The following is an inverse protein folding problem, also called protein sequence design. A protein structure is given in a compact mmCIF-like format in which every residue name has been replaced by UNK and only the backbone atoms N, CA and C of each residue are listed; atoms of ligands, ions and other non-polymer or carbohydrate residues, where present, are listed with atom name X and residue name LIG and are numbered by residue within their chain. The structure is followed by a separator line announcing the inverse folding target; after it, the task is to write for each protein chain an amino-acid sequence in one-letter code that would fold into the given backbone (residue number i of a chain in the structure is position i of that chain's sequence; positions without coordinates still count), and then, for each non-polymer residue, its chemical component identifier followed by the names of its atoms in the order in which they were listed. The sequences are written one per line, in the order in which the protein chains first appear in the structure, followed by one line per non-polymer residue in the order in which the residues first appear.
data_IF_217778449934
#
_entry.id   IF_217778449934
#
_cell.length_a   1.000
_cell.length_b   1.000
_cell.length_c   1.000
_cell.angle_alpha   90.00
_cell.angle_beta   90.00
_cell.angle_gamma   90.00
#
_symmetry.space_group_name_H-M   'P 1'
#
loop_
_entity.id
_entity.type
_entity.pdbx_description
1 polymer ?
#
# COMPACT_ATOMS: atom_id res chain seq x y z
N UNK A 1 -28.47 -2.63 12.14
CA UNK A 1 -27.90 -1.07 11.46
C UNK A 1 -28.05 -1.84 10.08
N UNK A 2 -28.22 -0.96 9.04
CA UNK A 2 -27.91 -1.05 7.64
C UNK A 2 -27.13 -2.20 6.96
N UNK A 3 -27.67 -2.83 6.15
CA UNK A 3 -26.39 -3.72 5.90
C UNK A 3 -25.53 -3.05 4.74
N UNK A 4 -24.04 -3.49 4.87
CA UNK A 4 -23.30 -2.90 3.86
C UNK A 4 -22.77 -3.83 3.14
N UNK A 5 -23.21 -3.96 1.66
CA UNK A 5 -22.94 -4.63 0.58
C UNK A 5 -21.61 -4.46 0.10
N UNK A 6 -20.99 -5.16 0.25
CA UNK A 6 -19.66 -5.41 -0.38
C UNK A 6 -19.45 -6.50 -1.78
N UNK A 7 -19.30 -5.51 -2.78
CA UNK A 7 -18.60 -6.74 -3.88
C UNK A 7 -17.03 -6.64 -4.03
N UNK A 8 -16.58 -8.03 -4.18
CA UNK A 8 -15.41 -8.35 -4.51
C UNK A 8 -15.22 -8.59 -5.75
N UNK A 9 -14.11 -7.49 -6.25
CA UNK A 9 -13.82 -7.64 -7.85
C UNK A 9 -12.29 -8.39 -7.88
N UNK A 10 -11.98 -9.76 -8.18
CA UNK A 10 -10.80 -10.74 -8.27
C UNK A 10 -10.59 -10.95 -6.76
N UNK A 11 -10.09 -12.38 -6.63
CA UNK A 11 -9.74 -12.54 -5.16
C UNK A 11 -8.49 -13.27 -5.50
N UNK A 12 -7.40 -12.62 -6.32
CA UNK A 12 -6.27 -12.69 -6.48
C UNK A 12 -5.38 -13.12 -5.75
N UNK A 13 -5.74 -11.69 -5.24
CA UNK A 13 -4.22 -11.45 -3.91
C UNK A 13 -4.09 -11.62 -2.75
N UNK A 14 -3.03 -12.14 -1.93
CA UNK A 14 -3.21 -12.88 -1.15
C UNK A 14 -3.71 -12.68 0.37
N UNK A 15 -3.93 -11.50 -0.04
CA UNK A 15 -4.92 -10.27 1.42
C UNK A 15 -6.27 -10.81 1.13
N UNK A 16 -6.49 -11.39 -0.05
CA UNK A 16 -7.99 -11.58 0.19
C UNK A 16 -9.19 -12.30 0.97
N UNK A 17 -8.30 -13.62 1.52
CA UNK A 17 -8.43 -14.23 2.24
C UNK A 17 -8.87 -13.49 3.46
N UNK A 18 -8.19 -12.89 4.31
CA UNK A 18 -7.93 -12.43 5.27
C UNK A 18 -9.04 -10.67 5.81
N UNK A 19 -9.25 -10.13 4.19
CA UNK A 19 -10.40 -9.59 3.94
C UNK A 19 -11.22 -10.04 4.08
N UNK A 20 -11.98 -11.27 3.39
CA UNK A 20 -13.19 -11.69 3.89
C UNK A 20 -13.56 -12.23 5.20
N UNK A 21 -12.53 -12.64 5.52
CA UNK A 21 -12.70 -13.45 7.12
C UNK A 21 -13.02 -11.73 7.67
N UNK A 22 -12.55 -10.64 7.86
CA UNK A 22 -12.81 -9.13 8.52
C UNK A 22 -14.40 -8.63 8.21
N UNK A 23 -15.23 -9.22 6.75
CA UNK A 23 -16.29 -8.95 6.48
C UNK A 23 -16.89 -9.72 7.00
N UNK A 24 -16.45 -11.13 7.04
CA UNK A 24 -17.60 -12.19 8.01
C UNK A 24 -17.68 -11.83 9.17
N UNK A 25 -16.68 -12.21 10.02
CA UNK A 25 -16.50 -11.13 11.43
C UNK A 25 -17.22 -10.33 11.94
N UNK A 26 -17.36 -9.14 11.06
CA UNK A 26 -18.07 -7.96 11.52
C UNK A 26 -19.58 -8.24 11.53
N UNK A 27 -19.30 -7.00 13.06
CA UNK A 27 -20.75 -6.90 13.76
C UNK A 27 -21.64 -5.95 13.30
N UNK A 28 -21.43 -5.10 11.99
CA UNK A 28 -22.02 -3.39 11.54
C UNK A 28 -22.59 -3.46 10.59
N UNK A 29 -23.12 -5.35 10.55
CA UNK A 29 -24.07 -5.06 8.77
C UNK A 29 -23.08 -5.24 7.78
N UNK A 30 -22.01 -5.26 7.90
CA UNK A 30 -21.25 -5.60 6.60
C UNK A 30 -21.33 -6.83 5.74
N UNK A 31 -21.27 -7.69 5.06
CA UNK A 31 -21.15 -8.34 4.57
C UNK A 31 -20.29 -8.74 2.51
N UNK A 32 -19.42 -9.78 2.45
CA UNK A 32 -19.21 -9.95 0.96
C UNK A 32 -20.58 -10.43 0.22
N UNK A 33 -20.95 -9.95 -0.24
CA UNK A 33 -22.44 -9.88 -0.83
C UNK A 33 -22.17 -10.65 -2.03
N UNK A 34 -21.26 -10.25 -2.59
CA UNK A 34 -21.25 -10.85 -4.64
C UNK A 34 -19.47 -10.54 -4.60
N UNK A 35 -19.12 -12.28 -5.41
CA UNK A 35 -17.61 -11.87 -5.74
C UNK A 35 -17.66 -11.99 -7.24
N UNK A 36 -17.07 -10.88 -8.12
CA UNK A 36 -16.41 -11.65 -9.42
C UNK A 36 -15.25 -12.13 -9.67
N UNK A 37 -15.12 -12.81 -10.31
CA UNK A 37 -13.58 -13.12 -10.77
C UNK A 37 -13.39 -13.42 -12.15
N UNK A 38 -11.98 -13.12 -12.71
CA UNK A 38 -11.72 -13.66 -14.09
C UNK A 38 -11.42 -15.30 -14.26
N UNK A 39 -11.15 -16.07 -13.33
CA UNK A 39 -11.07 -17.11 -12.86
C UNK A 39 -12.18 -17.91 -12.08
N UNK A 40 -13.03 -18.26 -13.20
CA UNK A 40 -14.52 -18.77 -12.61
C UNK A 40 -14.49 -19.40 -11.28
N UNK A 41 -13.61 -20.67 -11.66
CA UNK A 41 -13.61 -21.34 -9.65
C UNK A 41 -12.59 -20.88 -8.94
N UNK A 42 -11.93 -20.11 -9.44
CA UNK A 42 -11.21 -19.05 -7.99
C UNK A 42 -12.20 -18.42 -7.59
N UNK A 43 -12.93 -17.63 -8.12
CA UNK A 43 -14.37 -16.65 -7.66
C UNK A 43 -15.32 -17.59 -6.60
N UNK A 44 -15.53 -19.05 -7.14
CA UNK A 44 -16.52 -19.77 -6.55
C UNK A 44 -16.23 -20.20 -5.52
N UNK A 45 -14.61 -20.70 -5.26
CA UNK A 45 -14.01 -21.36 -3.98
C UNK A 45 -14.24 -20.11 -2.92
N UNK A 46 -14.09 -18.94 -3.22
CA UNK A 46 -13.97 -17.94 -2.27
C UNK A 46 -15.40 -17.53 -2.01
N UNK A 47 -16.39 -17.49 -2.78
CA UNK A 47 -17.95 -17.08 -2.87
C UNK A 47 -18.30 -18.58 -1.75
N UNK A 48 -18.13 -19.58 -2.09
CA UNK A 48 -18.90 -20.43 -1.12
C UNK A 48 -18.00 -20.85 0.06
N UNK A 49 -16.81 -20.02 0.24
CA UNK A 49 -16.15 -19.88 1.86
C UNK A 49 -16.87 -18.74 2.70
N UNK A 50 -17.38 -17.92 2.04
CA UNK A 50 -18.17 -17.03 2.94
C UNK A 50 -19.63 -16.68 2.74
N UNK A 51 -19.96 -17.80 1.38
CA UNK A 51 -21.32 -17.71 1.43
C UNK A 51 -22.28 -16.21 0.91
N UNK A 52 -21.26 -15.66 0.20
CA UNK A 52 -21.40 -14.64 -1.11
C UNK A 52 -21.98 -15.07 -2.25
N UNK A 53 -22.86 -14.33 -2.73
CA UNK A 53 -23.43 -14.82 -4.69
C UNK A 53 -21.46 -14.97 -5.55
N UNK A 54 -21.79 -15.78 -6.02
CA UNK A 54 -20.71 -15.61 -7.31
C UNK A 54 -21.50 -14.90 -8.55
N UNK A 55 -20.59 -13.98 -9.76
CA UNK A 55 -21.35 -13.70 -10.21
C UNK A 55 -20.04 -13.74 -11.63
N UNK A 56 -20.19 -14.54 -12.43
CA UNK A 56 -19.13 -13.67 -13.93
C UNK A 56 -19.31 -13.00 -14.44
N UNK A 57 -20.54 -12.12 -14.26
CA UNK A 57 -20.52 -10.93 -15.28
C UNK A 57 -20.34 -9.89 -14.33
N UNK A 58 -19.15 -8.95 -15.10
CA UNK A 58 -18.29 -7.93 -13.77
C UNK A 58 -19.35 -6.62 -14.17
N UNK A 59 -20.23 -5.98 -15.28
CA UNK A 59 -20.99 -5.42 -15.56
C UNK A 59 -21.87 -5.67 -14.82
N UNK A 60 -22.63 -6.59 -14.67
CA UNK A 60 -23.64 -7.28 -13.83
C UNK A 60 -23.18 -6.85 -12.09
N UNK A 61 -22.59 -6.78 -11.86
CA UNK A 61 -22.07 -6.83 -10.82
C UNK A 61 -21.65 -5.59 -10.31
N UNK A 62 -21.05 -5.09 -10.82
CA UNK A 62 -21.00 -2.78 -11.09
C UNK A 62 -22.04 -2.52 -11.13
N UNK A 63 -22.97 -2.62 -11.71
CA UNK A 63 -24.40 -2.41 -11.77
C UNK A 63 -25.61 -2.36 -10.55
N UNK A 64 -25.06 -3.35 -9.47
CA UNK A 64 -26.27 -3.90 -8.86
C UNK A 64 -26.76 -3.26 -7.82
N UNK A 65 -27.91 -2.96 -7.73
CA UNK A 65 -28.52 -1.42 -6.67
C UNK A 65 -28.10 -2.01 -5.60
N UNK A 66 -27.62 -3.46 -4.93
CA UNK A 66 -27.65 -3.79 -3.70
C UNK A 66 -26.11 -3.42 -3.17
N UNK A 67 -25.35 -3.19 -3.88
CA UNK A 67 -23.51 -3.38 -3.98
C UNK A 67 -23.58 -1.83 -3.05
N UNK A 68 -23.28 -1.48 -2.30
CA UNK A 68 -22.92 -0.48 -1.39
C UNK A 68 -20.72 0.27 -1.50
N UNK A 69 -20.14 -0.71 -1.97
CA UNK A 69 -19.36 -0.59 -1.93
C UNK A 69 -18.08 -1.69 -2.91
N UNK A 70 -17.29 -1.40 -3.52
CA UNK A 70 -15.81 -2.10 -4.29
C UNK A 70 -14.99 -2.58 -3.65
N UNK A 71 -14.80 -4.05 -3.62
CA UNK A 71 -13.29 -4.35 -2.81
C UNK A 71 -12.58 -4.66 -4.19
N UNK A 72 -11.41 -4.27 -4.86
CA UNK A 72 -10.68 -4.83 -5.76
C UNK A 72 -9.58 -5.78 -4.99
N UNK A 73 -9.07 -6.76 -5.64
CA UNK A 73 -8.34 -7.63 -4.80
C UNK A 73 -7.54 -8.62 -5.95
N UNK A 74 -7.74 -8.20 -7.30
CA UNK A 74 -6.90 -8.72 -8.46
C UNK A 74 -5.15 -8.76 -8.52
N UNK A 75 -4.80 -8.94 -9.59
CA UNK A 75 -3.28 -8.99 -9.89
C UNK A 75 -2.83 -7.51 -9.85
N UNK A 76 -1.56 -6.87 -9.72
CA UNK A 76 -1.53 -5.75 -9.82
C UNK A 76 -1.61 -5.10 -11.44
N UNK A 77 -1.20 -5.44 -12.04
CA UNK A 77 -1.44 -4.61 -13.46
C UNK A 77 -2.99 -4.46 -14.17
N UNK A 78 -3.90 -5.14 -13.02
CA UNK A 78 -5.41 -5.29 -13.48
C UNK A 78 -5.69 -4.61 -12.50
N UNK A 79 -5.26 -4.00 -11.97
CA UNK A 79 -6.29 -2.77 -10.86
C UNK A 79 -6.39 -1.42 -11.86
N UNK A 80 -5.86 -1.27 -12.69
CA UNK A 80 -5.98 0.27 -13.87
C UNK A 80 -7.54 -0.48 -14.36
N UNK A 81 -7.80 -1.17 -14.83
CA UNK A 81 -9.20 -2.02 -15.71
C UNK A 81 -10.43 -2.28 -14.85
N UNK A 82 -10.10 -2.57 -13.66
CA UNK A 82 -11.12 -2.48 -12.70
C UNK A 82 -11.60 -1.39 -12.22
N UNK A 83 -10.44 -0.48 -11.57
CA UNK A 83 -10.76 1.06 -11.29
C UNK A 83 -11.61 1.51 -12.83
N UNK A 84 -11.03 1.70 -13.71
CA UNK A 84 -11.72 2.65 -14.99
C UNK A 84 -13.33 2.47 -14.74
N UNK A 85 -13.34 0.69 -14.40
CA UNK A 85 -15.00 0.28 -14.84
C UNK A 85 -15.38 0.60 -13.19
N UNK A 86 -14.77 0.62 -11.96
CA UNK A 86 -15.56 0.57 -11.02
C UNK A 86 -15.71 2.08 -10.22
N UNK A 87 -14.90 3.00 -11.09
CA UNK A 87 -15.08 4.36 -10.36
C UNK A 87 -16.18 5.17 -11.03
N UNK A 88 -16.66 4.83 -12.36
CA UNK A 88 -17.75 5.57 -12.86
C UNK A 88 -19.17 5.27 -12.03
N UNK A 89 -18.72 4.19 -11.65
CA UNK A 89 -20.40 4.08 -10.70
C UNK A 89 -20.63 4.63 -9.52
N UNK A 90 -19.84 5.36 -9.30
CA UNK A 90 -20.00 6.47 -7.87
C UNK A 90 -19.65 5.99 -6.86
N UNK A 91 -19.86 4.52 -6.58
CA UNK A 91 -19.80 3.83 -5.02
C UNK A 91 -18.34 3.64 -4.93
N UNK A 92 -17.91 4.05 -3.11
CA UNK A 92 -16.90 4.34 -3.23
C UNK A 92 -15.75 3.16 -3.18
N UNK A 93 -14.88 3.20 -3.25
CA UNK A 93 -13.50 1.57 -4.12
C UNK A 93 -12.30 1.46 -3.20
N UNK A 94 -12.15 0.06 -2.53
CA UNK A 94 -11.23 -0.22 -2.16
C UNK A 94 -10.00 -1.11 -2.58
N UNK A 95 -8.73 -0.65 -3.12
CA UNK A 95 -8.30 -1.52 -4.06
C UNK A 95 -6.63 -1.52 -3.40
N UNK A 96 -6.60 -2.42 -3.78
CA UNK A 96 -5.22 -3.49 -3.43
C UNK A 96 -4.05 -2.56 -3.77
N UNK A 97 -2.96 -2.86 -2.76
CA UNK A 97 -1.53 -2.21 -3.22
C UNK A 97 -0.95 -2.90 -3.95
N UNK A 98 0.00 -2.71 -4.91
CA UNK A 98 0.24 -1.46 -5.24
C UNK A 98 -0.91 -0.68 -5.53
N UNK A 99 -1.53 0.29 -5.56
CA UNK A 99 -2.50 1.18 -6.23
C UNK A 99 -2.49 0.89 -7.49
N UNK A 100 -1.38 1.21 -8.21
CA UNK A 100 -1.15 0.93 -9.54
C UNK A 100 0.12 0.44 -10.44
N UNK A 101 0.46 0.59 -10.84
CA UNK A 101 1.98 0.12 -11.74
C UNK A 101 3.06 1.01 -12.32
N UNK A 102 2.20 2.27 -12.71
CA UNK A 102 2.52 3.23 -13.84
C UNK A 102 2.32 4.67 -13.33
N UNK A 103 2.69 5.41 -13.31
CA UNK A 103 2.64 6.80 -13.63
C UNK A 103 1.12 7.05 -14.59
N UNK A 104 1.07 6.57 -15.36
CA UNK A 104 0.39 6.96 -16.59
C UNK A 104 -0.87 6.22 -16.30
N UNK A 105 -1.54 5.50 -15.62
CA UNK A 105 -2.52 4.75 -14.81
C UNK A 105 -2.84 5.68 -13.59
N UNK A 106 -1.75 6.10 -13.01
CA UNK A 106 -2.18 7.34 -11.62
C UNK A 106 -2.83 8.36 -12.73
N UNK A 107 -2.48 8.96 -13.66
CA UNK A 107 -2.97 10.11 -14.43
C UNK A 107 -4.34 10.04 -14.51
N UNK A 108 -4.54 8.64 -15.35
CA UNK A 108 -5.95 8.42 -15.88
C UNK A 108 -7.22 8.17 -14.88
N UNK A 109 -6.49 8.10 -13.69
CA UNK A 109 -7.59 7.34 -12.40
C UNK A 109 -7.55 9.11 -12.47
N UNK A 110 -6.75 9.49 -11.96
CA UNK A 110 -6.58 11.32 -11.56
C UNK A 110 -7.96 11.67 -12.19
N UNK A 111 -7.63 12.07 -13.67
CA UNK A 111 -8.76 12.60 -14.29
C UNK A 111 -10.18 12.03 -14.46
N UNK A 112 -10.47 11.01 -14.28
CA UNK A 112 -11.65 9.93 -14.21
C UNK A 112 -12.32 10.73 -12.25
N UNK A 113 -11.08 10.96 -11.37
CA UNK A 113 -12.00 10.73 -9.95
C UNK A 113 -12.70 12.81 -10.02
N UNK A 114 -11.82 13.64 -11.15
CA UNK A 114 -11.85 14.83 -11.33
C UNK A 114 -12.95 15.19 -11.77
N UNK A 115 -13.38 14.45 -12.97
CA UNK A 115 -14.76 14.10 -13.68
C UNK A 115 -15.81 14.14 -13.07
N UNK A 116 -15.76 12.40 -12.04
CA UNK A 116 -16.60 12.30 -11.50
C UNK A 116 -15.76 11.58 -9.72
N UNK A 117 -15.93 12.89 -8.88
CA UNK A 117 -15.46 12.40 -7.55
C UNK A 117 -15.92 10.88 -6.80
N UNK A 118 -15.07 10.18 -6.52
CA UNK A 118 -15.87 9.07 -5.67
C UNK A 118 -14.52 8.37 -5.27
N UNK A 119 -15.09 8.21 -3.65
CA UNK A 119 -13.87 7.84 -2.84
C UNK A 119 -13.26 6.60 -2.80
N UNK A 120 -11.97 7.04 -3.41
CA UNK A 120 -11.02 5.99 -3.47
C UNK A 120 -10.09 4.96 -2.29
N UNK A 121 -9.84 4.27 -1.63
CA UNK A 121 -8.36 3.85 -0.96
C UNK A 121 -7.85 2.83 -1.37
N UNK A 122 -7.06 3.42 -0.58
CA UNK A 122 -5.87 1.69 -0.73
C UNK A 122 -6.12 0.73 -0.10
N UNK A 123 -5.11 -0.71 -0.67
CA UNK A 123 -4.71 -1.39 0.97
C UNK A 123 -3.77 -1.23 1.73
N UNK A 124 -2.92 -0.31 1.85
CA UNK A 124 -2.16 0.44 2.81
C UNK A 124 -2.69 0.19 3.97
N UNK A 125 -1.79 -0.35 5.03
CA UNK A 125 -2.69 -0.26 6.69
C UNK A 125 -1.50 0.47 7.54
N UNK A 126 -0.04 0.41 7.21
CA UNK A 126 1.15 0.56 8.18
C UNK A 126 1.35 1.85 8.51
N UNK A 127 0.74 3.54 7.98
CA UNK A 127 0.26 4.60 8.44
C UNK A 127 -0.61 4.71 9.53
N UNK A 128 -1.65 3.40 9.37
CA UNK A 128 -2.95 3.93 10.34
C UNK A 128 -2.94 3.06 11.83
N UNK A 129 -1.68 2.36 11.81
CA UNK A 129 -1.48 1.33 13.02
C UNK A 129 -1.26 2.57 14.40
N UNK A 130 -2.05 1.94 15.30
CA UNK A 130 -1.70 2.98 16.47
C UNK A 130 0.17 3.51 16.84
N UNK A 131 0.94 2.74 16.74
CA UNK A 131 2.49 2.65 16.43
C UNK A 131 2.98 3.55 15.94
N UNK A 132 2.96 3.73 14.39
CA UNK A 132 3.29 4.45 13.66
C UNK A 132 2.71 6.09 13.41
N UNK A 133 0.97 6.05 14.33
CA UNK A 133 0.64 7.54 14.89
C UNK A 133 1.23 7.99 15.72
N UNK A 134 1.59 7.10 16.73
CA UNK A 134 2.51 7.35 17.29
C UNK A 134 3.89 8.12 17.49
N UNK A 135 4.31 7.79 16.17
CA UNK A 135 5.83 8.32 15.64
C UNK A 135 5.33 9.24 14.99
N UNK A 136 4.53 9.29 14.04
CA UNK A 136 4.49 10.38 13.50
C UNK A 136 3.61 11.74 14.08
N UNK A 137 3.00 11.13 15.53
CA UNK A 137 3.02 12.44 16.82
C UNK A 137 4.38 13.26 17.28
N UNK A 138 4.99 12.09 17.04
CA UNK A 138 6.24 12.70 18.00
C UNK A 138 7.01 13.53 17.52
N UNK A 139 7.20 13.32 15.68
CA UNK A 139 7.89 13.71 14.47
C UNK A 139 7.48 15.47 14.71
N UNK A 140 5.93 15.21 14.37
CA UNK A 140 4.93 16.47 14.06
C UNK A 140 4.97 17.30 15.48
N UNK A 141 5.28 16.91 16.83
CA UNK A 141 5.80 17.49 18.19
C UNK A 141 7.37 17.89 18.00
N UNK A 142 8.12 17.49 17.45
CA UNK A 142 9.26 17.63 17.35
C UNK A 142 10.19 17.68 18.38
N UNK A 143 9.59 15.88 18.66
CA UNK A 143 10.61 15.39 19.68
C UNK A 143 11.79 14.68 19.57
N UNK A 144 12.14 14.42 18.00
CA UNK A 144 13.17 14.05 17.69
C UNK A 144 14.15 15.31 17.49
N UNK A 145 13.75 16.17 16.98
CA UNK A 145 13.96 17.90 16.50
C UNK A 145 14.38 17.19 15.05
N UNK A 146 15.15 18.44 14.32
CA UNK A 146 15.74 18.25 12.58
C UNK A 146 15.50 16.94 12.20
N UNK A 147 14.56 15.97 11.26
CA UNK A 147 15.14 14.70 11.23
C UNK A 147 15.99 14.82 9.80
N UNK A 148 17.16 13.74 9.89
CA UNK A 148 18.19 14.05 9.05
C UNK A 148 17.84 12.74 8.25
N UNK A 149 17.87 11.61 8.63
CA UNK A 149 17.41 10.42 7.74
C UNK A 149 16.13 9.03 8.50
N UNK A 150 15.71 8.91 7.76
CA UNK A 150 15.25 7.43 7.91
C UNK A 150 15.39 6.54 7.19
N UNK A 151 14.61 5.36 7.45
CA UNK A 151 15.09 3.74 6.80
C UNK A 151 14.11 2.98 7.20
N UNK A 152 13.45 2.07 5.90
CA UNK A 152 12.23 1.25 6.23
C UNK A 152 12.91 0.05 5.45
N UNK A 153 12.62 -1.52 6.55
CA UNK A 153 12.97 -2.50 5.49
C UNK A 153 11.88 -3.07 5.78
N UNK A 154 11.21 -3.73 4.29
CA UNK A 154 10.18 -4.59 4.83
C UNK A 154 10.21 -5.55 3.99
N UNK A 155 10.54 -6.59 4.74
CA UNK A 155 11.22 -8.07 4.12
C UNK A 155 11.08 -9.23 4.69
N UNK A 156 10.91 -10.09 4.23
CA UNK A 156 10.75 -12.03 4.31
C UNK A 156 11.35 -12.58 3.17
N UNK A 157 10.99 -13.90 3.46
CA UNK A 157 11.94 -15.02 3.23
C UNK A 157 11.06 -15.72 1.89
N UNK A 158 9.82 -15.03 1.26
CA UNK A 158 9.39 -15.69 0.21
C UNK A 158 9.74 -16.44 -0.95
N UNK A 159 10.67 -16.42 -1.79
CA UNK A 159 11.45 -16.85 -2.45
C UNK A 159 11.64 -18.09 -1.71
N UNK A 160 12.91 -18.34 -0.89
CA UNK A 160 13.14 -19.39 -0.23
C UNK A 160 12.40 -20.28 0.43
N UNK A 161 11.30 -19.46 0.85
CA UNK A 161 9.79 -19.99 1.41
C UNK A 161 8.94 -20.85 0.29
N UNK A 162 9.34 -20.48 -0.91
CA UNK A 162 8.77 -21.36 -1.71
C UNK A 162 7.04 -20.91 -2.29
N UNK A 163 7.07 -19.38 -1.82
CA UNK A 163 4.97 -19.16 -1.23
C UNK A 163 4.54 -18.77 -2.68
N UNK A 164 5.10 -18.73 -3.86
CA UNK A 164 4.72 -18.32 -4.70
C UNK A 164 4.41 -19.34 -5.98
N UNK A 165 5.05 -20.93 -5.24
CA UNK A 165 4.32 -22.11 -6.15
C UNK A 165 3.17 -22.62 -5.89
N UNK A 166 2.12 -21.89 -5.00
CA UNK A 166 1.21 -22.21 -5.06
C UNK A 166 0.41 -21.53 -6.04
N UNK A 167 -0.14 -22.21 -6.54
CA UNK A 167 -0.70 -21.84 -8.12
C UNK A 167 -1.93 -20.21 -8.38
N UNK A 168 -2.58 -19.81 -7.16
CA UNK A 168 -3.66 -19.12 -6.64
C UNK A 168 -2.22 -17.60 -6.23
N UNK A 169 -0.90 -18.30 -6.12
CA UNK A 169 -0.10 -17.00 -5.92
C UNK A 169 0.76 -16.69 -7.40
N UNK A 170 0.81 -17.55 -8.15
CA UNK A 170 2.00 -17.68 -9.05
C UNK A 170 1.95 -16.48 -10.05
N UNK A 171 1.02 -15.55 -10.37
CA UNK A 171 0.98 -14.48 -10.88
C UNK A 171 1.91 -13.56 -9.83
N UNK A 172 2.58 -13.45 -8.81
CA UNK A 172 3.12 -12.87 -8.00
C UNK A 172 4.82 -12.60 -8.93
N UNK A 173 4.89 -14.16 -9.37
CA UNK A 173 6.07 -14.24 -10.59
C UNK A 173 6.28 -14.23 -12.01
N UNK A 174 4.87 -13.15 -12.30
CA UNK A 174 5.07 -13.11 -13.79
C UNK A 174 4.36 -11.74 -14.12
N UNK A 175 5.65 -11.58 -14.35
CA UNK A 175 6.21 -10.12 -14.88
C UNK A 175 4.82 -9.26 -15.53
N UNK A 176 4.01 -9.73 -16.38
CA UNK A 176 2.68 -9.27 -17.16
C UNK A 176 1.59 -9.01 -16.14
N UNK A 177 1.74 -9.83 -15.13
CA UNK A 177 0.74 -9.53 -14.08
C UNK A 177 1.11 -8.87 -13.04
N UNK A 178 2.50 -9.42 -12.40
CA UNK A 178 2.84 -8.35 -11.17
C UNK A 178 3.29 -7.10 -11.60
N UNK A 179 4.07 -6.77 -12.30
CA UNK A 179 4.38 -5.67 -12.81
C UNK A 179 6.07 -4.69 -12.47
N UNK A 180 6.32 -6.33 -11.28
CA UNK A 180 7.81 -5.85 -10.67
C UNK A 180 7.82 -7.00 -9.51
N UNK A 181 8.78 -7.41 -8.89
CA UNK A 181 8.76 -8.51 -7.97
C UNK A 181 8.92 -7.85 -6.99
N UNK A 182 9.91 -8.23 -5.65
CA UNK A 182 10.30 -8.12 -4.15
C UNK A 182 9.81 -6.97 -4.18
N UNK A 183 10.54 -5.73 -4.94
CA UNK A 183 10.66 -4.71 -5.09
C UNK A 183 9.18 -3.56 -4.83
N UNK A 184 8.28 -3.75 -6.58
CA UNK A 184 7.29 -3.54 -6.33
C UNK A 184 6.22 -3.91 -4.94
N UNK A 185 6.24 -5.53 -5.05
CA UNK A 185 5.31 -5.95 -3.54
C UNK A 185 5.92 -5.45 -2.10
N UNK A 186 7.05 -5.59 -1.81
CA UNK A 186 7.75 -5.30 -0.40
C UNK A 186 8.19 -3.25 -0.44
N UNK A 187 8.36 -2.86 -1.38
CA UNK A 187 8.50 -1.61 -1.36
C UNK A 187 7.88 -0.66 -1.43
N UNK A 188 6.96 -1.15 -1.98
CA UNK A 188 5.45 0.13 -2.31
C UNK A 188 5.07 0.33 -0.65
N UNK A 189 5.35 -0.70 0.37
CA UNK A 189 4.01 -0.40 1.32
C UNK A 189 6.03 0.67 2.29
N UNK A 190 6.56 0.11 2.00
CA UNK A 190 8.18 1.19 2.85
C UNK A 190 8.27 2.40 2.28
N UNK A 191 7.75 2.66 1.07
CA UNK A 191 7.44 4.21 0.25
C UNK A 191 6.44 4.88 0.66
N UNK A 192 5.67 4.34 0.55
CA UNK A 192 3.95 4.70 1.16
C UNK A 192 3.88 5.45 2.62
N UNK A 193 5.08 4.50 3.24
CA UNK A 193 5.32 5.19 5.02
C UNK A 193 5.46 5.82 4.91
N UNK A 194 7.27 6.04 4.56
CA UNK A 194 8.31 7.18 4.57
C UNK A 194 7.20 8.25 3.95
N UNK A 195 7.02 8.10 2.71
CA UNK A 195 6.39 9.20 1.85
C UNK A 195 4.87 10.09 2.77
N UNK A 196 4.45 8.91 3.68
CA UNK A 196 3.17 9.74 4.69
C UNK A 196 3.74 10.47 5.76
N UNK A 197 4.78 9.76 6.47
CA UNK A 197 5.24 10.51 7.38
C UNK A 197 6.57 11.58 6.74
N UNK A 198 7.34 11.77 6.13
CA UNK A 198 8.08 12.83 6.07
C UNK A 198 7.44 13.84 4.43
N UNK A 199 6.40 13.64 3.64
CA UNK A 199 5.94 14.31 2.51
C UNK A 199 6.43 14.23 1.35
N UNK A 200 6.31 14.60 0.32
CA UNK A 200 6.86 14.32 -1.00
C UNK A 200 8.29 14.35 -1.39
N UNK A 201 8.34 12.95 -2.05
CA UNK A 201 10.20 12.85 -2.92
C UNK A 201 10.02 13.15 -3.70
N UNK A 202 11.51 14.15 -3.96
CA UNK A 202 11.52 14.77 -5.09
C UNK A 202 12.72 13.85 -5.95
N UNK A 203 13.38 13.08 -5.18
CA UNK A 203 14.25 12.07 -6.53
C UNK A 203 14.53 10.77 -5.42
N UNK A 204 14.50 9.61 -6.45
CA UNK A 204 15.39 8.80 -6.30
C UNK A 204 16.49 7.77 -6.74
N UNK A 205 17.11 6.92 -6.01
CA UNK A 205 18.23 6.55 -6.53
C UNK A 205 18.03 4.78 -6.62
N UNK A 206 17.89 3.82 -6.94
CA UNK A 206 17.85 2.36 -6.39
C UNK A 206 18.81 1.57 -7.40
N UNK A 207 18.61 0.50 -6.76
CA UNK A 207 19.76 -1.02 -7.21
C UNK A 207 18.84 -2.17 -6.60
N UNK A 208 17.95 -2.56 -7.90
CA UNK A 208 17.23 -3.45 -7.94
C UNK A 208 17.32 -5.06 -8.62
N UNK A 209 17.44 -6.04 -8.42
CA UNK A 209 17.86 -7.16 -8.67
C UNK A 209 17.46 -8.98 -8.63
N UNK A 210 17.78 -9.58 -9.48
CA UNK A 210 17.34 -10.91 -9.19
C UNK A 210 18.84 -11.43 -8.21
N UNK A 211 18.43 -11.97 -7.13
CA UNK A 211 19.78 -12.50 -6.25
C UNK A 211 19.83 -14.10 -6.51
N UNK A 212 18.58 -14.15 -5.73
CA UNK A 212 18.26 -15.99 -5.42
C UNK A 212 18.05 -16.77 -6.85
N UNK A 213 17.06 -16.21 -8.09
CA UNK A 213 17.46 -16.85 -8.82
C UNK A 213 15.80 -17.71 -8.79
N UNK A 214 15.41 -17.97 -7.29
CA UNK A 214 14.82 -18.72 -7.31
C UNK A 214 13.11 -18.53 -8.14
N UNK A 215 12.86 -17.65 -8.84
CA UNK A 215 11.87 -16.61 -9.71
C UNK A 215 12.59 -15.57 -10.15
N UNK A 216 13.26 -16.30 -11.67
CA UNK A 216 14.16 -15.78 -12.60
C UNK A 216 13.64 -14.69 -13.24
N UNK A 217 11.88 -14.70 -13.39
CA UNK A 217 11.80 -13.15 -14.24
C UNK A 217 11.55 -11.61 -13.49
N UNK A 218 11.44 -12.01 -12.21
CA UNK A 218 11.43 -10.69 -11.02
C UNK A 218 12.56 -10.54 -10.45
N UNK A 219 12.71 -9.42 -10.03
CA UNK A 219 13.98 -8.85 -9.08
C UNK A 219 12.96 -9.52 -7.51
N UNK A 220 13.88 -10.46 -6.48
CA UNK A 220 13.93 -10.54 -5.70
C UNK A 220 14.39 -9.84 -4.22
N UNK A 221 14.78 -8.84 -4.72
CA UNK A 221 15.55 -7.44 -3.71
C UNK A 221 15.95 -6.40 -4.21
N UNK A 222 15.75 -5.65 -3.62
CA UNK A 222 15.97 -4.08 -3.70
C UNK A 222 15.53 -3.01 -2.52
N UNK A 223 17.14 -1.55 -3.07
CA UNK A 223 17.24 -1.25 -2.30
C UNK A 223 17.30 -0.05 -3.02
N UNK A 224 16.36 1.67 -1.78
CA UNK A 224 16.57 2.99 -2.79
C UNK A 224 16.71 3.87 -1.47
N UNK A 225 17.33 4.83 -2.43
CA UNK A 225 17.67 6.00 -1.81
C UNK A 225 16.42 7.46 -2.29
N UNK A 226 15.62 7.80 -1.41
CA UNK A 226 14.60 8.74 -1.27
C UNK A 226 15.00 10.43 -1.28
N UNK A 227 15.35 11.11 -2.14
CA UNK A 227 15.51 12.56 -0.97
C UNK A 227 13.96 13.11 -1.20
N UNK A 228 14.16 13.46 -0.03
CA UNK A 228 12.67 14.52 0.39
C UNK A 228 13.57 15.87 0.93
N UNK A 229 12.80 16.56 0.46
CA UNK A 229 12.78 18.41 0.75
C UNK A 229 11.77 18.65 1.44
N UNK A 230 11.84 18.84 2.70
CA UNK A 230 10.90 19.44 3.62
C UNK A 230 11.07 20.64 3.65
N UNK A 231 9.53 21.39 3.47
CA UNK A 231 9.38 22.60 3.59
C UNK A 231 9.89 23.28 4.90
N UNK A 232 11.14 24.59 4.19
CA UNK A 232 12.13 25.00 5.46
C UNK A 232 12.71 24.43 5.54
N UNK A 233 13.65 23.21 4.76
CA UNK A 233 14.90 22.72 5.15
C UNK A 233 15.66 23.39 5.03
N UNK A 234 16.51 23.68 4.91
CA UNK A 234 17.86 23.89 4.62
C UNK A 234 18.98 23.02 3.90
N UNK A 235 18.67 21.84 4.20
CA UNK A 235 19.16 20.42 3.44
C UNK A 235 18.04 19.62 2.92
N UNK A 236 18.33 18.51 2.13
CA UNK A 236 17.23 17.29 1.89
C UNK A 236 17.42 16.35 3.07
N UNK A 237 16.39 15.40 3.24
CA UNK A 237 16.64 14.44 4.23
C UNK A 237 16.32 13.00 3.20
N UNK A 238 17.33 12.26 3.92
CA UNK A 238 17.61 10.86 2.91
C UNK A 238 16.43 10.17 3.65
N UNK A 239 16.11 9.09 2.69
CA UNK A 239 14.98 8.13 3.33
C UNK A 239 16.03 6.85 2.49
N UNK A 240 15.70 5.71 3.12
CA UNK A 240 16.45 4.48 2.50
C UNK A 240 15.08 3.49 2.75
N UNK A 241 15.05 2.75 1.78
CA UNK A 241 13.96 1.28 1.36
C UNK A 241 14.97 0.27 1.03
N UNK A 242 14.60 -0.35 1.98
CA UNK A 242 14.93 -2.22 1.58
C UNK A 242 13.96 -3.11 1.39
N UNK A 243 13.78 -3.88 0.44
CA UNK A 243 12.56 -4.84 -0.01
C UNK A 243 13.09 -5.92 -0.33
N UNK A 244 12.51 -7.04 -0.14
CA UNK A 244 13.07 -8.60 -0.11
C UNK A 244 12.25 -9.33 -0.08
N UNK A 245 12.63 -10.59 -1.14
CA UNK A 245 11.75 -11.73 -0.79
C UNK A 245 12.97 -12.90 -0.43
N UNK A 246 14.10 -12.48 0.03
CA UNK A 246 14.95 -13.56 0.41
C UNK A 246 15.96 -13.13 1.60
N UNK A 247 15.31 -12.51 2.65
CA UNK A 247 15.68 -11.81 3.71
C UNK A 247 15.25 -13.19 4.92
N UNK A 248 16.49 -13.69 5.28
CA UNK A 248 15.85 -14.87 6.15
C UNK A 248 16.28 -14.92 7.57
N UNK A 249 17.01 -13.41 7.87
CA UNK A 249 16.08 -12.81 9.21
C UNK A 249 17.33 -11.53 9.57
N UNK A 250 16.69 -10.79 10.80
CA UNK A 250 17.24 -9.79 11.39
C UNK A 250 16.21 -8.39 11.58
N UNK A 251 16.27 -7.26 12.02
CA UNK A 251 15.43 -6.52 12.15
C UNK A 251 14.96 -5.87 10.84
N UNK A 252 13.50 -5.61 10.42
CA UNK A 252 13.09 -4.82 9.75
C UNK A 252 12.29 -3.69 10.46
N UNK A 253 11.76 -2.99 10.00
CA UNK A 253 10.78 -2.03 10.32
C UNK A 253 11.49 -0.46 10.11
N UNK A 254 10.44 0.48 10.86
CA UNK A 254 11.07 1.86 10.57
C UNK A 254 12.06 2.32 11.59
N UNK A 255 13.18 3.02 11.08
CA UNK A 255 14.32 3.22 11.99
C UNK A 255 14.06 5.37 11.61
N UNK A 256 13.93 6.05 12.39
CA UNK A 256 13.84 7.95 12.21
C UNK A 256 15.21 8.33 12.92
N UNK A 257 15.90 9.36 12.82
CA UNK A 257 17.24 9.83 12.89
C UNK A 257 16.89 10.98 13.08
N UNK A 258 16.71 11.75 13.90
CA UNK A 258 16.71 13.31 14.19
C UNK A 258 17.28 13.98 15.01
N UNK A 259 17.86 14.87 15.12
CA UNK A 259 19.10 15.63 16.00
C UNK A 259 18.63 16.36 17.68
N UNK A 260 17.94 15.55 17.92
CA UNK A 260 17.40 15.53 19.35
C UNK A 260 17.10 14.49 19.96
N UNK A 261 16.85 12.98 18.59
CA UNK A 261 16.39 11.57 19.52
C UNK A 261 16.28 10.80 18.04
N UNK A 262 15.95 9.80 18.30
CA UNK A 262 16.01 8.50 17.49
C UNK A 262 14.62 8.17 17.15
N UNK A 263 14.17 6.64 16.41
CA UNK A 263 13.45 6.13 16.73
C UNK A 263 13.85 4.45 15.85
N UNK A 264 13.57 3.94 16.67
CA UNK A 264 13.31 2.57 16.23
C UNK A 264 12.87 0.97 16.59
N UNK A 265 12.91 -0.17 15.88
CA UNK A 265 12.78 -1.30 16.23
C UNK A 265 13.41 -2.17 17.17
N UNK A 266 13.38 -2.39 18.12
CA UNK A 266 14.32 -3.18 19.29
C UNK A 266 14.18 -4.59 19.21
N UNK A 267 13.38 -4.85 18.48
CA UNK A 267 12.87 -6.63 18.25
C UNK A 267 11.86 -7.06 19.06
N UNK A 268 11.40 -6.04 19.97
CA UNK A 268 10.15 -6.32 20.57
C UNK A 268 8.97 -5.19 20.47
N UNK A 269 8.95 -4.02 19.54
CA UNK A 269 8.33 -2.85 19.28
C UNK A 269 8.90 -1.99 18.97
N UNK A 270 8.52 -0.82 18.98
CA UNK A 270 9.41 0.77 18.68
C UNK A 270 9.48 1.04 20.15
N UNK A 271 10.56 1.70 19.84
CA UNK A 271 11.57 2.76 20.87
C UNK A 271 11.78 4.28 20.84
N UNK A 272 11.48 5.12 21.06
CA UNK A 272 12.26 6.29 21.54
C UNK A 272 13.48 6.86 22.30
N UNK A 273 14.93 7.44 21.89
CA UNK A 273 15.52 7.36 22.46
C UNK A 273 16.41 8.89 22.24
N UNK A 274 16.77 9.40 23.43
CA UNK A 274 17.22 10.84 23.51
C UNK A 274 18.72 10.69 23.91
N UNK A 275 19.95 11.64 23.43
CA UNK A 275 21.13 11.53 23.83
C UNK A 275 21.32 11.19 25.50
N UNK A 276 21.57 10.64 26.48
CA UNK A 276 22.00 10.32 27.68
C UNK A 276 21.09 10.32 28.62
N UNK A 277 19.77 9.42 27.73
CA UNK A 277 18.76 9.08 28.08
C UNK A 277 18.18 7.35 28.13
N UNK A 278 17.43 6.77 29.00
CA UNK A 278 17.21 4.99 28.62
C UNK A 278 16.37 5.37 27.87
N UNK A 279 16.34 4.82 26.41
CA UNK A 279 15.29 5.05 25.72
C UNK A 279 14.29 4.20 25.96
N UNK A 280 12.59 4.79 25.19
CA UNK A 280 11.45 4.40 26.13
C UNK A 280 10.42 3.66 25.29
N UNK A 281 9.62 3.21 25.72
CA UNK A 281 8.61 2.59 24.57
C UNK A 281 8.04 3.29 23.76
N UNK A 282 7.40 3.07 22.61
CA UNK A 282 6.60 4.27 21.88
C UNK A 282 5.00 3.48 21.82
N UNK A 283 4.32 4.26 22.76
CA UNK A 283 2.78 3.93 23.61
C UNK A 283 2.55 4.27 21.88
N UNK A 284 1.24 2.67 21.59
CA UNK A 284 0.80 2.65 20.68
C UNK A 284 -0.59 3.56 20.83
N UNK A 285 -0.90 4.87 20.41
CA UNK A 285 -2.08 5.39 20.22
C UNK A 285 -3.25 4.57 19.60
N UNK A 286 -4.35 5.11 19.70
CA UNK A 286 -5.41 4.70 18.96
C UNK A 286 -5.24 4.80 17.29
N UNK A 287 -5.47 3.17 16.85
CA UNK A 287 -5.53 3.25 15.53
C UNK A 287 -6.33 3.36 15.29
N UNK A 288 -6.01 3.80 13.21
CA UNK A 288 -7.29 4.07 12.35
C UNK A 288 -7.89 2.99 11.64
N UNK A 289 -9.03 3.23 11.20
CA UNK A 289 -9.30 1.92 10.06
C UNK A 289 -8.04 1.76 9.19
N UNK A 290 -8.57 0.76 8.66
CA UNK A 290 -7.45 0.12 7.83
C UNK A 290 -7.85 -0.74 6.54
N UNK A 291 -7.61 -0.91 5.30
CA UNK A 291 -8.09 -2.02 4.72
C UNK A 291 -10.13 -2.03 4.51
N UNK A 292 -10.34 -3.05 4.62
CA UNK A 292 -11.64 -3.20 5.05
C UNK A 292 -12.60 -2.14 5.88
N UNK A 293 -11.89 -2.24 7.36
CA UNK A 293 -12.51 -1.32 8.03
C UNK A 293 -13.02 -0.19 7.78
N UNK A 294 -11.83 0.30 6.90
CA UNK A 294 -11.78 1.80 6.60
C UNK A 294 -12.36 2.15 5.05
N UNK A 295 -12.78 0.81 4.40
CA UNK A 295 -14.06 0.78 3.53
C UNK A 295 -15.54 0.79 3.92
N UNK A 296 -15.49 0.59 4.77
CA UNK A 296 -16.77 0.46 6.32
C UNK A 296 -17.13 1.85 6.54
N UNK A 297 -15.58 2.46 7.01
CA UNK A 297 -15.67 4.00 7.80
C UNK A 297 -15.82 4.76 7.22
N UNK A 298 -15.58 4.79 5.15
CA UNK A 298 -16.28 5.61 4.35
C UNK A 298 -17.77 5.60 3.95
N UNK A 299 -17.82 4.05 4.07
CA UNK A 299 -19.18 4.00 3.88
C UNK A 299 -20.14 4.35 4.53
N UNK A 300 -19.87 4.67 6.61
CA UNK A 300 -20.08 4.85 7.22
C UNK A 300 -20.20 6.60 7.85
N UNK A 301 -19.66 7.17 6.53
CA UNK A 301 -19.44 8.79 7.10
C UNK A 301 -18.62 9.60 7.60
N UNK A 302 -17.70 8.14 8.42
CA UNK A 302 -16.77 8.53 9.43
C UNK A 302 -15.26 9.46 9.82
N UNK A 303 -14.57 9.08 7.90
CA UNK A 303 -13.75 9.48 7.66
C UNK A 303 -13.62 10.98 7.14
N UNK A 304 -12.77 11.82 7.48
CA UNK A 304 -12.72 12.95 7.21
C UNK A 304 -12.45 13.33 5.52
N UNK A 305 -12.61 14.40 4.65
CA UNK A 305 -12.72 14.07 3.26
C UNK A 305 -11.06 14.69 3.26
N UNK A 306 -10.65 15.35 3.82
CA UNK A 306 -8.88 15.70 3.76
C UNK A 306 -8.13 14.88 3.91
N UNK A 307 -8.60 14.05 5.01
CA UNK A 307 -7.97 12.77 5.26
C UNK A 307 -7.86 11.94 4.11
N UNK A 308 -9.00 11.64 3.47
CA UNK A 308 -9.29 10.63 1.95
C UNK A 308 -8.57 10.92 0.99
N UNK A 309 -8.27 12.60 1.18
CA UNK A 309 -8.06 13.67 -0.03
C UNK A 309 -6.13 13.19 0.48
N UNK A 310 -5.76 13.24 1.12
CA UNK A 310 -4.16 13.21 1.43
C UNK A 310 -3.80 11.73 1.80
N UNK A 311 -4.83 11.21 1.64
CA UNK A 311 -4.13 9.15 1.95
C UNK A 311 -3.96 8.94 0.42
N UNK A 312 -5.02 9.16 -0.51
CA UNK A 312 -4.98 8.73 -1.80
C UNK A 312 -4.25 9.26 -2.50
N UNK A 313 -3.52 10.96 -2.12
CA UNK A 313 -2.15 11.44 -2.71
C UNK A 313 -0.62 10.55 -2.62
N UNK A 314 -0.96 10.39 -1.07
CA UNK A 314 0.45 9.18 -0.69
C UNK A 314 0.43 8.20 -1.57
N UNK A 315 -0.94 7.13 -1.83
CA UNK A 315 -0.59 6.39 -2.64
C UNK A 315 -0.86 6.31 -4.15
N UNK A 316 -1.36 7.39 -4.97
CA UNK A 316 -0.43 7.93 -6.43
C UNK A 316 1.14 8.29 -6.42
N UNK A 317 1.69 8.90 -5.43
CA UNK A 317 2.92 9.34 -5.50
C UNK A 317 3.88 8.37 -4.91
N UNK A 318 3.18 7.53 -3.88
CA UNK A 318 4.06 5.94 -4.00
C UNK A 318 4.04 5.32 -5.38
N UNK A 319 3.19 4.80 -6.09
CA UNK A 319 3.07 4.03 -7.46
C UNK A 319 4.44 5.54 -8.29
N UNK A 320 4.05 6.50 -8.51
CA UNK A 320 5.40 7.38 -9.15
C UNK A 320 7.14 7.37 -8.78
N UNK A 321 7.14 6.88 -7.13
CA UNK A 321 8.50 6.87 -6.64
C UNK A 321 8.86 5.65 -7.12
N UNK A 322 7.69 4.26 -7.06
CA UNK A 322 8.18 2.97 -7.26
C UNK A 322 8.31 2.84 -8.70
N UNK A 323 7.87 3.61 -9.66
CA UNK A 323 8.21 3.48 -11.19
C UNK A 323 10.01 4.13 -11.23
N UNK A 324 9.96 5.41 -10.57
CA UNK A 324 10.98 6.10 -10.78
C UNK A 324 12.34 5.45 -10.04
N UNK A 325 12.17 4.15 -9.01
CA UNK A 325 13.44 3.50 -8.78
C UNK A 325 13.65 2.61 -9.86
N UNK A 326 12.70 1.87 -10.69
CA UNK A 326 12.73 0.55 -11.54
C UNK A 326 13.36 1.18 -12.33
N UNK A 327 13.43 3.49 -13.01
CA UNK A 327 13.98 3.64 -13.85
C UNK A 327 15.43 3.84 -13.32
N UNK A 328 15.90 4.32 -12.55
CA UNK A 328 17.05 4.49 -11.37
C UNK A 328 17.76 3.71 -11.83
N UNK A 329 16.97 2.59 -11.38
CA UNK A 329 18.05 0.94 -11.27
C UNK A 329 18.67 1.16 -13.08
N UNK A 330 17.77 1.10 -13.68
CA UNK A 330 17.76 0.86 -15.85
C UNK A 330 18.97 2.13 -15.71
N UNK A 331 18.83 2.87 -15.28
CA UNK A 331 19.48 4.04 -16.10
C UNK A 331 20.87 4.67 -15.04
N UNK A 332 21.22 3.58 -14.16
CA UNK A 332 22.40 3.54 -12.92
C UNK A 332 22.21 5.10 -12.21
N UNK A 333 21.13 5.98 -12.51
CA UNK A 333 21.44 7.38 -11.36
C UNK A 333 20.17 7.41 -10.72
N UNK A 334 20.03 9.07 -10.18
CA UNK A 334 18.88 9.81 -9.54
C UNK A 334 18.12 10.21 -10.29
N UNK A 335 16.68 9.84 -10.37
CA UNK A 335 15.59 10.23 -11.12
C UNK A 335 14.44 11.18 -10.08
N UNK A 336 14.71 12.24 -10.79
CA UNK A 336 13.46 12.95 -10.31
C UNK A 336 11.97 13.10 -10.98
N UNK A 337 11.92 13.58 -9.48
CA UNK A 337 10.19 13.26 -9.70
C UNK A 337 9.39 14.77 -9.87
N UNK A 338 10.42 15.75 -9.96
CA UNK A 338 9.65 17.31 -10.08
C UNK A 338 9.03 17.21 -11.00
N UNK A 339 8.86 16.81 -12.40
CA UNK A 339 8.43 17.12 -13.44
C UNK A 339 6.40 16.72 -13.46
N UNK A 340 5.99 15.38 -12.50
CA UNK A 340 5.02 15.01 -12.33
C UNK A 340 4.29 15.99 -11.53
N UNK A 341 4.87 16.83 -10.58
CA UNK A 341 4.38 18.19 -10.13
C UNK A 341 3.46 19.35 -10.56
N UNK A 342 4.13 19.95 -11.06
CA UNK A 342 4.03 21.04 -12.51
C UNK A 342 2.60 20.91 -13.38
N UNK A 343 2.25 19.55 -13.78
CA UNK A 343 1.20 19.03 -14.32
C UNK A 343 -0.44 18.74 -13.50
N UNK A 344 -0.13 19.12 -12.28
CA UNK A 344 -1.18 18.76 -11.55
C UNK A 344 -1.74 20.34 -10.89
#
# INVERSE_FOLDING_TARGET
MPRLNIAILSTAHIHTKGFIEKLVKGTDGRKAYTIWDDVADRGKRYADSCGANFNPDLTAVLNDPQVDGFMICAENTRHFKLLEAALPIGKPVMCEKPLLTTSAEVAAVRAQLARKPTTLICGYFKPFSGEMRAISQAIAQNELGTITSARYRNAHHAAYGRWFDNPDLAWFTDPALAGGGAFMDMGTHAIHLLRSLFGPVEAVSATIANRSHQYPKLDDHGQALLRFVPKGADAPMLGTVEASWIHQGGPTGLEVQGTSGAVWHDGTGYVIGKPGQPAKKVEAVEARPATVDRLIAVLQGTIPAAELAADIDACCDAVGIMEAAYRSNASGGWVSLAAARKAS
#
